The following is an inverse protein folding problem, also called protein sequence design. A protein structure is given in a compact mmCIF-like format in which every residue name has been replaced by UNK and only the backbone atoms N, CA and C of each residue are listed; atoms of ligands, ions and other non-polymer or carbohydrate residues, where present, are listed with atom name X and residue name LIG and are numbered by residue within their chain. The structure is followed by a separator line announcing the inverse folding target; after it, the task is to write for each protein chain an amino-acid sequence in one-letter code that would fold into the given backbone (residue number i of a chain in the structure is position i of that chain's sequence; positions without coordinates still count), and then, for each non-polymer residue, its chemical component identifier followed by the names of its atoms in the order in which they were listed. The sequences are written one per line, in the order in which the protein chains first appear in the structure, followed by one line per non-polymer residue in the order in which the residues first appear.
data_IF_325937707624
#
_entry.id   IF_325937707624
#
_cell.length_a   1.000
_cell.length_b   1.000
_cell.length_c   1.000
_cell.angle_alpha   90.00
_cell.angle_beta   90.00
_cell.angle_gamma   90.00
#
_symmetry.space_group_name_H-M   'P 1'
#
loop_
_entity.id
_entity.type
_entity.pdbx_description
1 polymer ?
#
# COMPACT_ATOMS: atom_id res chain seq x y z
N UNK A 1 -30.78 16.75 -14.86
CA UNK A 1 -30.54 16.78 -13.78
C UNK A 1 -30.41 18.49 -13.01
N UNK A 2 -31.24 18.13 -11.48
CA UNK A 2 -30.21 19.39 -10.47
C UNK A 2 -28.85 19.32 -11.06
N UNK A 3 -28.16 20.55 -11.13
CA UNK A 3 -26.79 20.66 -11.17
C UNK A 3 -26.21 20.79 -9.44
N UNK A 4 -25.49 19.28 -9.05
CA UNK A 4 -24.87 19.45 -7.74
C UNK A 4 -24.26 20.28 -7.51
N UNK A 5 -24.32 20.79 -5.94
CA UNK A 5 -23.13 21.96 -5.87
C UNK A 5 -22.06 21.15 -5.09
N UNK A 6 -20.76 22.01 -5.78
CA UNK A 6 -19.43 21.05 -5.39
C UNK A 6 -18.99 21.45 -3.78
N UNK A 7 -19.56 22.74 -3.34
CA UNK A 7 -18.85 23.10 -1.78
C UNK A 7 -19.74 22.06 -1.24
N UNK A 8 -21.05 21.99 -1.13
CA UNK A 8 -22.18 21.60 -0.42
C UNK A 8 -21.75 20.24 -0.27
N UNK A 9 -21.34 19.30 -1.53
CA UNK A 9 -20.83 17.83 -1.82
C UNK A 9 -19.64 17.67 -0.79
N UNK A 10 -18.17 18.45 -1.03
CA UNK A 10 -17.41 18.39 -0.41
C UNK A 10 -17.43 18.40 1.32
N UNK A 11 -18.53 18.93 1.50
CA UNK A 11 -18.52 19.25 3.16
C UNK A 11 -18.86 17.51 3.83
N UNK A 12 -19.06 16.86 2.53
CA UNK A 12 -19.73 15.30 3.28
C UNK A 12 -18.89 14.53 3.45
N UNK A 13 -17.52 15.13 2.93
CA UNK A 13 -16.30 14.10 2.95
C UNK A 13 -16.02 13.84 4.50
N UNK A 14 -15.68 12.52 4.34
CA UNK A 14 -15.15 11.78 5.78
C UNK A 14 -14.12 12.44 5.69
N UNK A 15 -13.22 12.10 7.27
CA UNK A 15 -12.35 12.60 8.14
C UNK A 15 -11.27 11.40 7.63
N UNK A 16 -11.80 10.23 7.76
CA UNK A 16 -11.09 8.65 8.12
C UNK A 16 -12.48 7.87 7.79
N UNK A 17 -11.48 6.73 7.14
CA UNK A 17 -12.30 5.36 6.72
C UNK A 17 -11.31 3.86 7.54
N UNK A 18 -10.61 4.40 8.29
CA UNK A 18 -9.76 3.75 9.01
C UNK A 18 -10.36 2.63 9.67
N UNK A 19 -10.18 1.37 9.73
CA UNK A 19 -10.54 -0.03 10.28
C UNK A 19 -9.69 -0.34 11.80
N UNK A 20 -9.94 -0.61 12.43
CA UNK A 20 -9.28 -1.14 13.72
C UNK A 20 -7.58 -2.19 12.77
N UNK A 21 -7.89 -2.87 11.85
CA UNK A 21 -6.94 -3.48 11.98
C UNK A 21 -5.68 -2.52 11.00
N UNK A 22 -6.22 -1.46 10.43
CA UNK A 22 -5.85 -0.63 9.42
C UNK A 22 -4.25 -0.06 9.75
N UNK A 23 -3.99 0.10 11.35
CA UNK A 23 -3.14 0.74 11.75
C UNK A 23 -1.53 0.02 11.98
N UNK A 24 -2.35 -1.55 12.12
CA UNK A 24 -0.80 -2.15 12.71
C UNK A 24 -1.78 -3.48 12.01
N UNK A 25 -0.95 -4.73 11.18
CA UNK A 25 -1.57 -6.22 10.89
C UNK A 25 -0.34 -6.72 11.97
N UNK A 26 -0.71 -7.15 12.93
CA UNK A 26 0.14 -7.64 14.03
C UNK A 26 -0.56 -9.17 14.39
N UNK A 27 -0.89 -9.61 13.47
CA UNK A 27 -0.63 -11.14 13.09
C UNK A 27 0.52 -11.42 11.83
N UNK A 28 0.75 -10.62 10.81
CA UNK A 28 1.88 -10.33 10.61
C UNK A 28 3.23 -10.17 11.18
N UNK A 29 3.15 -9.38 12.12
CA UNK A 29 4.17 -8.70 13.30
C UNK A 29 4.47 -9.96 13.86
N UNK A 30 4.04 -11.01 14.26
CA UNK A 30 3.84 -12.11 14.96
C UNK A 30 4.45 -13.01 14.45
N UNK A 31 3.92 -13.36 13.27
CA UNK A 31 4.11 -14.32 12.44
C UNK A 31 5.92 -13.84 12.17
N UNK A 32 6.63 -12.85 11.99
CA UNK A 32 7.52 -12.89 11.10
C UNK A 32 8.62 -12.75 12.31
N UNK A 33 7.89 -12.51 13.69
CA UNK A 33 8.96 -12.88 15.01
C UNK A 33 9.00 -14.00 15.13
N UNK A 34 7.80 -14.60 15.10
CA UNK A 34 8.31 -16.06 15.75
C UNK A 34 9.28 -17.20 14.62
N UNK A 35 8.83 -16.65 13.54
CA UNK A 35 9.68 -17.39 12.26
C UNK A 35 11.19 -17.52 12.69
N UNK A 36 11.94 -16.73 13.54
CA UNK A 36 13.38 -16.19 13.64
C UNK A 36 13.22 -16.28 15.23
N UNK A 37 12.29 -17.00 16.02
CA UNK A 37 12.14 -16.96 17.74
C UNK A 37 13.30 -17.32 18.29
N UNK A 38 14.08 -18.46 17.86
CA UNK A 38 14.78 -19.33 18.43
C UNK A 38 15.79 -18.50 18.19
N UNK A 39 16.37 -18.07 17.19
CA UNK A 39 18.14 -17.07 16.84
C UNK A 39 17.67 -15.82 17.74
N UNK A 40 16.99 -15.78 17.49
CA UNK A 40 16.71 -14.17 18.16
C UNK A 40 17.21 -14.23 19.95
N UNK A 41 16.33 -15.63 20.27
CA UNK A 41 16.95 -15.83 21.94
C UNK A 41 18.28 -16.94 21.99
N UNK A 42 19.08 -17.48 21.21
CA UNK A 42 20.49 -17.58 20.93
C UNK A 42 21.28 -15.86 21.76
N UNK A 43 20.76 -14.82 20.38
CA UNK A 43 21.62 -13.65 20.27
C UNK A 43 21.15 -13.37 21.85
N UNK A 44 20.00 -13.04 22.86
CA UNK A 44 20.04 -12.46 23.59
C UNK A 44 21.27 -13.08 24.32
N UNK A 45 21.47 -14.08 24.62
CA UNK A 45 23.28 -14.06 25.78
C UNK A 45 23.95 -12.89 25.18
N UNK A 46 23.89 -12.55 24.60
CA UNK A 46 24.67 -11.15 24.50
C UNK A 46 24.66 -10.26 25.02
N UNK A 47 22.91 -9.71 24.99
CA UNK A 47 22.73 -8.61 26.11
C UNK A 47 23.52 -8.52 27.43
N UNK A 48 24.17 -7.62 27.58
CA UNK A 48 24.93 -6.99 28.92
C UNK A 48 26.31 -8.27 29.03
N UNK A 49 27.28 -9.08 27.86
CA UNK A 49 28.44 -9.60 27.66
C UNK A 49 29.43 -8.48 27.74
N UNK A 50 29.80 -8.58 28.55
CA UNK A 50 31.46 -7.52 28.65
C UNK A 50 32.83 -8.14 27.76
N UNK A 51 32.27 -8.77 26.50
CA UNK A 51 32.96 -9.86 26.10
C UNK A 51 32.16 -9.89 24.60
N UNK A 52 31.70 -9.14 24.40
CA UNK A 52 30.44 -9.04 23.32
C UNK A 52 31.17 -9.74 21.94
N UNK A 53 32.16 -8.77 21.45
CA UNK A 53 32.91 -9.56 20.34
C UNK A 53 32.85 -11.04 20.36
N UNK A 54 33.87 -11.51 21.48
CA UNK A 54 34.16 -13.18 21.24
C UNK A 54 33.06 -13.56 21.80
N UNK A 55 32.28 -13.61 22.21
CA UNK A 55 30.95 -14.10 22.21
C UNK A 55 30.47 -14.12 21.32
N UNK A 56 29.65 -13.05 20.64
CA UNK A 56 29.10 -13.25 18.81
C UNK A 56 29.82 -13.77 18.21
N UNK A 57 31.30 -13.72 18.42
CA UNK A 57 32.42 -14.81 16.90
C UNK A 57 31.80 -16.58 17.87
N UNK A 58 32.01 -16.84 19.03
CA UNK A 58 31.59 -18.27 19.33
C UNK A 58 30.23 -18.25 19.62
N UNK A 59 29.02 -17.84 19.00
CA UNK A 59 27.90 -18.33 19.01
C UNK A 59 27.83 -17.98 17.37
N UNK A 60 28.19 -17.63 16.46
CA UNK A 60 28.42 -17.41 14.81
C UNK A 60 29.49 -19.19 14.69
N UNK A 61 30.03 -19.37 15.50
CA UNK A 61 30.68 -20.46 14.70
C UNK A 61 30.12 -21.77 15.55
N UNK A 62 28.87 -21.32 16.57
CA UNK A 62 27.91 -22.50 16.88
C UNK A 62 26.57 -22.79 16.11
N UNK A 63 26.30 -21.50 15.79
CA UNK A 63 24.68 -21.37 15.26
C UNK A 63 25.16 -20.35 14.57
N UNK A 64 25.40 -20.55 13.27
CA UNK A 64 25.85 -19.91 11.66
C UNK A 64 24.26 -18.77 11.89
N UNK A 65 23.23 -19.82 11.99
CA UNK A 65 21.93 -19.38 11.23
C UNK A 65 21.03 -18.21 12.00
N UNK A 66 21.97 -17.87 12.87
CA UNK A 66 21.39 -16.71 13.79
C UNK A 66 21.93 -15.62 12.84
N UNK A 67 22.95 -15.13 12.06
CA UNK A 67 22.92 -14.01 11.09
C UNK A 67 22.04 -13.98 10.11
N UNK A 68 21.03 -14.47 9.92
CA UNK A 68 19.88 -13.69 9.10
C UNK A 68 18.80 -13.09 10.24
N UNK A 69 19.11 -12.39 11.38
CA UNK A 69 18.58 -11.69 12.21
C UNK A 69 19.10 -10.72 12.74
N UNK A 70 20.81 -9.98 11.95
CA UNK A 70 21.11 -8.90 11.44
C UNK A 70 20.12 -8.04 11.05
N UNK A 71 20.10 -8.23 10.08
CA UNK A 71 18.93 -7.31 9.08
C UNK A 71 17.66 -6.68 9.90
N UNK A 72 17.00 -7.31 10.36
CA UNK A 72 16.07 -7.37 10.96
C UNK A 72 16.18 -6.07 12.31
N UNK A 73 17.15 -6.48 13.03
CA UNK A 73 17.66 -5.52 14.28
C UNK A 73 18.17 -3.86 13.87
N UNK A 74 18.37 -3.45 12.40
CA UNK A 74 18.45 -2.38 12.01
C UNK A 74 17.16 -2.11 11.14
N UNK A 75 16.20 -2.58 11.32
CA UNK A 75 15.07 -2.64 10.32
C UNK A 75 15.05 -2.36 8.99
N UNK A 76 16.31 -3.43 8.68
CA UNK A 76 16.44 -3.59 7.16
C UNK A 76 15.38 -5.44 7.04
N UNK A 77 14.81 -5.10 5.92
CA UNK A 77 14.39 -6.53 5.32
C UNK A 77 14.91 -7.10 4.47
N UNK A 78 15.96 -6.67 3.74
CA UNK A 78 16.79 -6.99 2.64
C UNK A 78 17.76 -7.80 3.44
N UNK A 79 18.24 -8.91 3.25
CA UNK A 79 19.08 -10.49 3.27
C UNK A 79 20.61 -9.28 2.63
N UNK A 80 20.91 -8.34 2.48
CA UNK A 80 22.14 -7.73 1.45
C UNK A 80 21.69 -6.47 2.10
N UNK A 81 22.92 -6.17 2.37
CA UNK A 81 22.65 -4.87 2.90
C UNK A 81 24.19 -4.25 2.52
N UNK A 82 24.18 -3.29 1.71
CA UNK A 82 25.08 -1.72 1.21
C UNK A 82 25.79 -0.86 1.74
N UNK A 83 27.01 -1.25 2.16
CA UNK A 83 27.60 -0.20 2.74
C UNK A 83 28.67 1.09 1.90
N UNK A 84 28.17 1.81 2.31
CA UNK A 84 29.55 2.31 1.31
C UNK A 84 30.52 3.06 2.39
N UNK A 85 31.93 3.26 2.07
CA UNK A 85 33.02 3.79 3.20
C UNK A 85 33.72 4.23 2.21
N UNK A 86 35.19 4.98 2.66
CA UNK A 86 36.21 5.39 2.22
C UNK A 86 36.65 4.54 1.47
N UNK A 87 36.33 3.43 1.65
CA UNK A 87 37.44 2.32 0.49
C UNK A 87 36.27 1.58 -0.76
N UNK A 88 34.80 2.53 -0.55
CA UNK A 88 34.23 2.04 -1.74
C UNK A 88 33.19 1.57 -1.25
N UNK A 89 32.42 0.93 -2.11
CA UNK A 89 30.68 -0.09 -1.96
C UNK A 89 31.30 -1.36 -1.68
N UNK A 90 30.79 -1.69 -0.23
CA UNK A 90 30.59 -3.29 -0.26
C UNK A 90 29.15 -3.61 0.06
N UNK A 91 28.89 -4.84 -0.01
CA UNK A 91 27.47 -5.70 0.10
C UNK A 91 27.49 -6.71 1.28
N UNK A 92 26.67 -7.10 2.60
CA UNK A 92 26.70 -7.75 3.13
C UNK A 92 25.78 -8.68 2.91
N UNK A 93 26.07 -9.83 2.65
CA UNK A 93 24.80 -11.15 2.96
C UNK A 93 24.51 -11.64 4.02
N UNK A 94 23.39 -11.96 4.60
CA UNK A 94 22.82 -12.01 5.73
C UNK A 94 22.08 -13.32 5.63
N UNK A 95 21.82 -13.79 4.55
CA UNK A 95 20.57 -15.24 3.96
C UNK A 95 21.49 -16.33 4.39
N UNK A 96 23.13 -16.53 4.78
CA UNK A 96 23.48 -17.20 5.01
C UNK A 96 25.42 -17.05 5.65
N UNK A 97 26.01 -17.57 5.97
CA UNK A 97 27.27 -17.35 6.29
C UNK A 97 27.99 -17.68 5.01
N UNK A 98 28.45 -16.88 4.71
CA UNK A 98 28.95 -16.23 3.15
C UNK A 98 30.53 -15.51 3.51
N UNK A 99 30.71 -14.92 4.78
CA UNK A 99 31.86 -14.11 4.92
C UNK A 99 32.88 -14.89 6.09
N UNK A 100 33.56 -14.82 6.29
CA UNK A 100 34.30 -14.87 7.80
C UNK A 100 33.81 -14.15 9.25
N UNK A 101 33.25 -14.99 9.91
CA UNK A 101 33.21 -14.28 11.23
C UNK A 101 33.86 -12.79 11.60
N UNK A 102 34.69 -12.47 11.69
CA UNK A 102 35.45 -11.57 11.59
C UNK A 102 34.69 -10.44 11.20
N UNK A 103 34.53 -10.54 9.66
CA UNK A 103 33.67 -9.74 9.04
C UNK A 103 32.04 -9.17 9.94
N UNK A 104 31.20 -10.55 10.02
CA UNK A 104 30.01 -10.14 10.30
C UNK A 104 30.46 -9.15 11.86
N UNK A 105 31.29 -9.77 12.45
CA UNK A 105 31.71 -9.00 13.67
C UNK A 105 32.02 -7.53 13.62
N UNK A 106 32.86 -7.14 12.80
CA UNK A 106 32.71 -5.96 12.12
C UNK A 106 31.89 -4.56 11.77
N UNK A 107 31.02 -5.66 11.19
CA UNK A 107 29.53 -5.36 10.53
C UNK A 107 28.63 -4.65 12.20
N UNK A 108 29.04 -5.96 13.15
CA UNK A 108 28.22 -5.40 14.34
C UNK A 108 28.33 -4.15 15.28
N UNK A 109 29.83 -4.36 14.97
CA UNK A 109 30.52 -3.20 15.87
C UNK A 109 30.22 -1.41 14.81
N UNK A 110 30.20 -1.65 13.99
CA UNK A 110 30.03 -0.29 12.88
C UNK A 110 28.67 0.28 13.24
N UNK A 111 28.22 -1.06 13.20
CA UNK A 111 26.59 -0.82 13.17
C UNK A 111 25.58 -0.40 14.49
N UNK A 112 26.76 -0.14 15.71
CA UNK A 112 26.19 0.06 16.96
C UNK A 112 25.42 -1.24 17.45
N UNK A 113 25.51 -2.00 16.87
CA UNK A 113 24.55 -2.88 17.57
C UNK A 113 25.44 -3.87 18.92
N UNK A 114 26.40 -4.33 18.87
CA UNK A 114 26.96 -4.23 20.09
C UNK A 114 26.66 -3.16 21.32
N UNK A 115 27.05 -2.02 20.48
CA UNK A 115 26.78 -0.89 22.10
C UNK A 115 25.10 -1.24 22.18
N UNK A 116 24.13 -1.33 21.58
CA UNK A 116 23.16 -1.78 21.33
C UNK A 116 22.84 -2.89 22.76
N UNK A 117 23.21 -4.03 22.97
CA UNK A 117 22.98 -5.21 23.66
C UNK A 117 24.57 -4.94 24.99
N UNK A 118 25.32 -4.58 24.48
CA UNK A 118 26.33 -4.84 25.47
C UNK A 118 26.39 -3.86 26.99
N UNK A 119 25.81 -2.94 26.20
CA UNK A 119 25.29 -1.45 27.59
C UNK A 119 23.82 -1.77 28.04
N UNK A 120 23.04 -2.78 27.88
CA UNK A 120 21.90 -3.14 28.19
C UNK A 120 20.66 -1.88 27.92
N UNK A 121 21.09 -1.28 26.98
CA UNK A 121 19.84 -0.61 26.19
C UNK A 121 18.86 -1.06 25.69
N UNK A 122 18.59 -2.29 25.53
CA UNK A 122 17.53 -3.47 24.97
C UNK A 122 17.97 -4.29 26.39
N UNK A 123 16.54 -5.06 26.71
CA UNK A 123 16.42 -6.36 28.04
C UNK A 123 15.79 -7.42 27.15
N UNK A 124 15.45 -7.35 26.05
CA UNK A 124 15.28 -8.85 25.15
C UNK A 124 14.99 -8.34 23.60
N UNK A 125 15.80 -9.06 22.77
CA UNK A 125 15.76 -9.03 21.05
C UNK A 125 14.07 -9.87 20.84
N UNK A 126 13.92 -10.30 21.16
CA UNK A 126 12.28 -10.67 20.73
C UNK A 126 11.12 -9.75 20.99
N UNK A 127 11.16 -9.24 22.01
CA UNK A 127 10.77 -7.43 22.06
C UNK A 127 11.11 -6.58 21.41
N UNK A 128 12.28 -6.27 21.14
CA UNK A 128 12.80 -5.50 20.55
C UNK A 128 12.43 -5.33 18.80
N UNK A 129 12.38 -6.91 18.49
CA UNK A 129 12.09 -7.17 17.30
C UNK A 129 10.92 -6.99 17.06
N UNK A 130 9.85 -7.58 17.79
CA UNK A 130 8.31 -6.85 17.93
C UNK A 130 8.28 -5.90 17.96
N UNK A 131 8.93 -5.01 18.62
CA UNK A 131 9.16 -3.64 17.81
C UNK A 131 9.19 -2.93 17.04
N UNK A 132 10.52 -3.41 16.50
CA UNK A 132 10.38 -2.68 15.13
C UNK A 132 9.82 -3.33 13.84
N UNK A 133 9.65 -4.79 13.78
CA UNK A 133 8.33 -4.97 13.07
C UNK A 133 7.11 -4.17 12.93
N UNK A 134 6.46 -4.12 14.37
CA UNK A 134 5.06 -2.99 14.54
C UNK A 134 5.73 -1.49 13.32
N UNK A 135 7.23 -0.85 13.88
CA UNK A 135 7.04 0.08 13.56
C UNK A 135 7.52 -0.34 11.21
N UNK A 136 7.85 -1.34 11.31
CA UNK A 136 7.72 -1.49 9.90
C UNK A 136 6.88 -1.75 9.27
N UNK A 137 5.37 -2.15 9.54
CA UNK A 137 4.38 -2.20 9.48
C UNK A 137 3.71 -0.85 8.91
N UNK A 138 4.19 0.29 9.47
CA UNK A 138 3.84 1.54 8.79
C UNK A 138 4.13 1.29 6.93
N UNK A 139 4.45 0.65 6.66
CA UNK A 139 5.23 0.74 4.76
C UNK A 139 3.40 -0.17 4.49
N UNK A 140 3.53 -1.32 4.96
CA UNK A 140 1.76 -2.24 4.97
C UNK A 140 0.78 -0.94 4.96
N UNK A 141 0.63 -0.33 5.72
CA UNK A 141 -0.52 0.85 6.34
C UNK A 141 -0.71 1.90 4.67
N UNK A 142 0.19 2.06 4.17
CA UNK A 142 0.20 2.71 2.43
C UNK A 142 -1.16 2.10 2.04
N UNK A 143 -0.75 0.61 1.72
CA UNK A 143 -1.51 -0.22 1.19
C UNK A 143 -3.03 -0.57 1.34
N UNK A 144 -3.27 -0.84 2.78
CA UNK A 144 -4.19 -0.64 3.21
C UNK A 144 -5.02 0.33 3.21
N UNK A 145 -4.47 1.55 3.46
CA UNK A 145 -5.23 2.79 2.71
C UNK A 145 -6.17 2.23 1.30
N UNK A 146 -5.36 2.40 0.26
CA UNK A 146 -5.98 2.14 -0.65
C UNK A 146 -7.13 1.35 -1.07
N UNK A 147 -6.56 -0.06 -0.36
CA UNK A 147 -7.41 -0.85 0.07
C UNK A 147 -8.92 -0.30 0.59
N UNK A 148 -9.10 -0.07 1.72
CA UNK A 148 -9.98 0.19 2.52
C UNK A 148 -11.39 0.96 1.67
N UNK A 149 -10.55 1.94 0.85
CA UNK A 149 -12.12 2.35 -0.51
C UNK A 149 -12.15 1.45 -1.38
N UNK A 150 -11.65 0.62 -1.85
CA UNK A 150 -11.73 -0.63 -3.14
C UNK A 150 -12.79 -1.31 -2.13
N UNK A 151 -12.44 -1.84 -0.93
CA UNK A 151 -13.37 -2.73 -0.24
C UNK A 151 -14.81 -2.61 0.29
N UNK A 152 -14.45 -1.24 0.75
CA UNK A 152 -16.27 -0.40 0.89
C UNK A 152 -16.55 -0.13 -0.77
N UNK A 153 -15.75 0.36 -1.51
CA UNK A 153 -16.81 0.10 -2.79
C UNK A 153 -17.06 -1.24 -3.28
N UNK A 154 -16.65 -2.19 -3.31
CA UNK A 154 -16.94 -3.26 -2.99
C UNK A 154 -18.31 -4.07 -2.72
N UNK A 155 -18.20 -3.66 -1.23
CA UNK A 155 -19.38 -3.84 -0.60
C UNK A 155 -20.55 -3.05 -1.03
N UNK A 156 -20.76 -1.73 -0.93
CA UNK A 156 -21.86 -1.31 -2.02
C UNK A 156 -22.12 -1.88 -3.37
N UNK A 157 -21.25 -1.97 -4.33
CA UNK A 157 -21.52 -2.66 -5.54
C UNK A 157 -22.54 -4.49 -5.09
N UNK A 158 -21.72 -4.79 -4.26
CA UNK A 158 -22.43 -6.40 -4.15
C UNK A 158 -23.94 -6.00 -3.55
N UNK A 159 -23.60 -5.07 -2.91
CA UNK A 159 -25.32 -4.70 -2.07
C UNK A 159 -26.11 -4.04 -3.41
N UNK A 160 -25.88 -3.36 -4.59
CA UNK A 160 -26.28 -3.16 -5.27
C UNK A 160 -26.82 -4.33 -6.66
N UNK A 161 -26.55 -5.63 -6.02
CA UNK A 161 -27.23 -6.76 -6.35
C UNK A 161 -26.12 -6.99 -7.98
N UNK A 162 -24.86 -6.41 -7.80
CA UNK A 162 -24.06 -7.04 -8.78
C UNK A 162 -23.31 -8.55 -8.14
N UNK A 163 -23.20 -9.34 -9.33
CA UNK A 163 -22.31 -10.47 -8.93
C UNK A 163 -20.97 -10.98 -9.24
N UNK A 164 -19.96 -11.09 -8.82
CA UNK A 164 -18.45 -10.77 -9.49
C UNK A 164 -18.13 -11.62 -10.28
N UNK A 165 -17.45 -11.59 -11.18
CA UNK A 165 -16.88 -12.10 -12.36
C UNK A 165 -18.18 -12.53 -13.74
N UNK A 166 -19.29 -11.65 -12.86
CA UNK A 166 -20.79 -11.87 -13.97
C UNK A 166 -21.25 -10.93 -14.56
N UNK A 167 -21.07 -10.04 -13.64
CA UNK A 167 -21.46 -8.45 -14.18
C UNK A 167 -20.86 -7.35 -13.32
N UNK A 168 -20.06 -7.32 -12.30
CA UNK A 168 -18.65 -6.78 -11.91
C UNK A 168 -17.80 -7.58 -11.74
N UNK A 169 -16.79 -6.65 -12.45
CA UNK A 169 -15.33 -7.22 -12.57
C UNK A 169 -14.33 -6.38 -11.56
N UNK A 170 -13.14 -6.73 -10.54
CA UNK A 170 -12.31 -6.05 -10.18
C UNK A 170 -10.85 -6.28 -10.94
N UNK A 171 -10.09 -4.96 -10.56
CA UNK A 171 -9.04 -4.89 -11.56
C UNK A 171 -8.91 -5.17 -12.63
N UNK A 172 -9.39 -4.76 -13.53
CA UNK A 172 -9.57 -4.81 -15.01
C UNK A 172 -9.05 -4.15 -15.87
N UNK A 173 -8.20 -4.44 -16.91
CA UNK A 173 -7.55 -4.15 -17.73
C UNK A 173 -8.28 -3.63 -19.08
N UNK A 174 -7.81 -2.05 -19.77
CA UNK A 174 -8.83 -2.19 -20.48
C UNK A 174 -8.69 -2.41 -21.61
N UNK A 175 -7.44 -3.63 -22.19
CA UNK A 175 -7.42 -4.43 -23.29
C UNK A 175 -8.93 -5.76 -23.36
N UNK A 176 -8.73 -5.77 -21.79
CA UNK A 176 -9.75 -6.89 -21.34
C UNK A 176 -11.25 -6.65 -21.36
N UNK A 177 -11.15 -5.15 -21.24
CA UNK A 177 -12.75 -4.71 -21.36
C UNK A 177 -12.62 -4.44 -23.24
N UNK A 178 -12.08 -3.79 -23.96
CA UNK A 178 -12.04 -4.15 -25.03
C UNK A 178 -12.32 -5.51 -25.64
N UNK A 179 -11.54 -6.56 -25.41
CA UNK A 179 -11.77 -8.04 -26.04
C UNK A 179 -12.86 -8.43 -25.27
N UNK A 180 -13.13 -8.53 -24.26
CA UNK A 180 -14.88 -8.76 -23.61
C UNK A 180 -15.87 -9.04 -24.64
N UNK A 181 -16.15 -7.37 -24.41
CA UNK A 181 -17.52 -6.51 -24.88
C UNK A 181 -17.15 -5.85 -26.37
N UNK A 182 -16.10 -6.26 -27.00
CA UNK A 182 -15.88 -6.28 -28.51
C UNK A 182 -16.08 -4.22 -28.65
N UNK A 183 -15.64 -3.77 -27.56
CA UNK A 183 -15.43 -2.11 -27.74
C UNK A 183 -14.11 -1.38 -27.86
N UNK A 184 -13.94 -0.68 -28.79
CA UNK A 184 -13.24 0.45 -29.14
C UNK A 184 -12.62 1.54 -27.82
N UNK A 185 -11.73 0.83 -27.09
CA UNK A 185 -11.11 2.14 -25.91
C UNK A 185 -9.96 2.39 -26.62
N UNK A 186 -9.51 2.94 -28.04
CA UNK A 186 -8.15 3.55 -28.16
C UNK A 186 -8.65 4.94 -27.44
N UNK A 187 -9.20 5.93 -27.68
CA UNK A 187 -9.53 6.88 -27.04
C UNK A 187 -8.59 7.04 -25.64
N UNK A 188 -8.53 6.13 -24.75
CA UNK A 188 -8.49 6.47 -23.31
C UNK A 188 -6.88 5.73 -22.83
N UNK A 189 -6.43 4.52 -24.19
CA UNK A 189 -5.48 3.95 -23.83
C UNK A 189 -4.56 4.54 -25.12
N UNK A 190 -4.60 6.03 -25.81
CA UNK A 190 -3.65 6.50 -26.18
C UNK A 190 -3.11 5.73 -27.35
N UNK A 191 -4.07 5.28 -28.30
CA UNK A 191 -4.06 4.45 -29.28
C UNK A 191 -4.12 3.45 -29.04
N UNK A 192 -3.79 3.05 -28.34
CA UNK A 192 -2.86 1.32 -27.48
C UNK A 192 -2.06 1.10 -26.65
N UNK A 193 -1.32 2.73 -26.55
CA UNK A 193 0.12 2.79 -26.18
C UNK A 193 0.36 2.60 -24.55
N UNK A 194 -1.00 2.52 -23.50
CA UNK A 194 -1.10 2.52 -22.88
C UNK A 194 -2.23 1.83 -22.18
N UNK A 195 -1.55 0.97 -21.32
CA UNK A 195 -2.45 -0.47 -20.60
C UNK A 195 -2.78 0.63 -19.43
N UNK A 196 -4.21 1.12 -19.22
CA UNK A 196 -4.68 1.05 -17.93
C UNK A 196 -5.86 0.21 -17.33
N UNK A 197 -5.69 0.22 -15.80
CA UNK A 197 -6.47 -0.78 -15.31
C UNK A 197 -7.17 0.01 -14.17
N UNK A 198 -8.44 -0.20 -14.49
CA UNK A 198 -9.51 0.16 -13.22
C UNK A 198 -9.77 -0.71 -12.11
N UNK A 199 -10.05 -0.48 -10.84
CA UNK A 199 -10.33 -0.47 -9.66
C UNK A 199 -11.71 -1.98 -9.90
N UNK A 200 -12.74 -1.34 -10.43
CA UNK A 200 -13.95 -1.87 -10.76
C UNK A 200 -14.62 -1.56 -11.99
N UNK A 201 -15.03 -2.85 -12.71
CA UNK A 201 -15.87 -2.81 -14.07
C UNK A 201 -17.22 -3.22 -13.73
N UNK A 202 -18.52 -1.82 -14.06
CA UNK A 202 -19.53 -2.69 -13.52
C UNK A 202 -20.53 -3.05 -15.36
N UNK A 203 -20.90 -4.19 -15.29
CA UNK A 203 -21.95 -4.32 -16.90
C UNK A 203 -23.27 -4.55 -16.47
N UNK A 204 -24.04 -3.33 -16.69
CA UNK A 204 -25.41 -3.58 -16.93
C UNK A 204 -25.79 -4.13 -18.65
N UNK A 205 -26.93 -4.44 -19.02
CA UNK A 205 -27.42 -4.22 -20.39
C UNK A 205 -27.00 -3.64 -21.18
N UNK A 206 -26.95 -2.53 -21.03
CA UNK A 206 -26.71 -1.47 -22.25
C UNK A 206 -25.17 -0.86 -22.04
N UNK A 207 -25.00 -0.69 -20.87
CA UNK A 207 -23.60 0.29 -20.72
C UNK A 207 -22.32 -0.52 -19.83
N UNK A 208 -21.11 0.13 -20.16
CA UNK A 208 -20.35 -0.31 -19.31
C UNK A 208 -19.61 0.56 -18.52
N UNK A 209 -19.29 0.51 -16.90
CA UNK A 209 -19.22 1.42 -16.32
C UNK A 209 -17.63 1.11 -15.81
N UNK A 210 -16.58 2.35 -15.95
CA UNK A 210 -15.05 2.12 -15.36
C UNK A 210 -15.21 2.75 -14.23
N UNK A 211 -14.50 1.88 -13.18
CA UNK A 211 -14.67 2.65 -11.91
C UNK A 211 -13.28 3.10 -11.24
N UNK A 212 -13.15 3.85 -10.57
CA UNK A 212 -11.79 4.00 -9.90
C UNK A 212 -12.10 4.54 -8.36
N UNK A 213 -11.60 4.21 -7.49
CA UNK A 213 -11.90 4.69 -5.97
C UNK A 213 -10.47 5.27 -5.56
N UNK A 214 -10.48 6.26 -4.90
CA UNK A 214 -9.49 6.77 -3.54
C UNK A 214 -10.14 7.67 -2.29
N UNK A 215 -9.32 6.61 -1.75
CA UNK A 215 -9.56 7.98 -0.22
C UNK A 215 -8.03 9.20 -0.14
N UNK A 216 -8.48 10.09 0.37
CA UNK A 216 -7.24 11.48 0.43
C UNK A 216 -7.22 11.59 2.12
N UNK A 217 -6.89 10.78 2.65
CA UNK A 217 -6.60 11.53 4.41
C UNK A 217 -5.85 12.95 4.61
N UNK A 218 -4.76 13.22 3.75
CA UNK A 218 -4.13 13.88 3.96
C UNK A 218 -3.58 14.74 2.55
N UNK A 219 -3.02 16.01 2.56
CA UNK A 219 -3.19 17.01 1.19
C UNK A 219 -1.64 15.91 0.37
N UNK A 220 -1.36 16.40 -0.92
CA UNK A 220 -0.11 16.08 -1.68
C UNK A 220 -0.51 16.56 -3.44
N UNK A 221 0.67 16.69 -3.86
CA UNK A 221 0.64 16.20 -5.13
C UNK A 221 -0.14 15.44 -5.90
N UNK A 222 0.30 14.08 -5.40
CA UNK A 222 -0.87 12.87 -6.26
C UNK A 222 -2.58 13.14 -6.20
N UNK A 223 -3.18 13.88 -5.58
CA UNK A 223 -4.50 14.31 -5.58
C UNK A 223 -4.62 14.81 -6.59
N UNK A 224 -4.24 16.44 -6.91
CA UNK A 224 -3.86 16.51 -8.01
C UNK A 224 -3.91 16.43 -9.52
N UNK A 225 -2.74 15.48 -9.63
CA UNK A 225 -2.66 14.68 -10.54
C UNK A 225 -3.47 13.86 -10.86
N UNK A 226 -4.29 13.40 -10.19
CA UNK A 226 -5.28 11.92 -10.34
C UNK A 226 -6.62 12.50 -10.12
N UNK A 227 -7.24 14.17 -9.70
CA UNK A 227 -8.10 14.85 -10.60
C UNK A 227 -7.48 15.25 -12.15
N UNK A 228 -6.85 15.58 -12.66
CA UNK A 228 -6.08 16.16 -14.00
C UNK A 228 -6.10 14.62 -14.74
N UNK A 229 -5.61 13.56 -13.94
CA UNK A 229 -5.88 12.49 -14.93
C UNK A 229 -7.43 12.10 -15.78
N UNK A 230 -8.17 12.20 -14.54
CA UNK A 230 -9.51 11.25 -14.23
C UNK A 230 -10.59 12.55 -14.82
N UNK A 231 -10.12 13.74 -15.13
CA UNK A 231 -10.64 14.81 -16.24
C UNK A 231 -10.77 14.35 -17.62
N UNK A 232 -8.93 13.88 -18.06
CA UNK A 232 -8.96 13.31 -19.41
C UNK A 232 -9.67 12.28 -19.26
N UNK A 233 -9.33 11.17 -19.07
CA UNK A 233 -10.77 10.16 -19.18
C UNK A 233 -12.16 10.31 -19.17
N UNK A 234 -12.48 11.15 -18.43
CA UNK A 234 -14.03 11.86 -18.45
C UNK A 234 -14.17 12.35 -19.89
N UNK A 235 -13.39 13.26 -20.18
CA UNK A 235 -13.61 13.82 -21.48
C UNK A 235 -13.26 13.20 -22.70
N UNK A 236 -12.22 11.80 -22.51
CA UNK A 236 -12.36 10.85 -23.63
C UNK A 236 -13.45 9.32 -23.81
N UNK A 237 -13.97 9.44 -22.34
CA UNK A 237 -15.34 8.51 -22.19
C UNK A 237 -16.78 8.97 -23.28
N UNK A 238 -16.55 10.44 -22.99
CA UNK A 238 -17.96 10.84 -23.82
C UNK A 238 -17.67 10.44 -25.29
N UNK A 239 -16.70 10.24 -25.76
CA UNK A 239 -16.71 10.06 -27.24
C UNK A 239 -16.87 8.40 -27.94
N UNK A 240 -16.89 6.95 -26.46
CA UNK A 240 -17.20 6.18 -26.52
C UNK A 240 -18.80 5.85 -26.02
N UNK A 241 -19.77 5.08 -26.92
CA UNK A 241 -20.83 4.50 -26.97
C UNK A 241 -20.98 3.50 -25.76
N UNK A 242 -22.00 3.88 -25.14
CA UNK A 242 -22.11 2.75 -24.21
C UNK A 242 -21.14 2.60 -23.07
N UNK A 243 -19.80 3.42 -23.03
CA UNK A 243 -19.20 3.42 -21.86
C UNK A 243 -18.98 4.84 -20.82
N UNK A 244 -19.21 4.25 -19.16
CA UNK A 244 -19.22 5.28 -18.91
C UNK A 244 -17.64 5.67 -17.31
N UNK A 245 -17.30 6.76 -17.60
CA UNK A 245 -16.15 6.65 -16.37
C UNK A 245 -16.86 6.87 -15.20
N UNK A 246 -16.65 6.49 -13.84
CA UNK A 246 -17.44 6.95 -12.79
C UNK A 246 -16.05 7.18 -11.77
N UNK A 247 -16.28 7.55 -10.60
CA UNK A 247 -14.87 8.21 -10.00
C UNK A 247 -15.90 8.14 -8.54
N UNK A 248 -15.35 7.45 -7.53
CA UNK A 248 -15.87 7.55 -6.01
C UNK A 248 -14.99 8.16 -4.97
N UNK A 249 -14.58 9.04 -4.56
CA UNK A 249 -13.48 9.71 -3.93
C UNK A 249 -13.82 10.40 -2.89
N UNK A 250 -13.42 10.23 -2.05
CA UNK A 250 -13.37 11.28 -0.57
C UNK A 250 -12.24 11.24 0.54
N UNK A 251 -11.91 11.61 1.56
CA UNK A 251 -11.04 12.60 2.63
C UNK A 251 -10.91 13.76 2.40
N UNK A 252 -10.89 14.39 3.38
CA UNK A 252 -10.37 15.54 3.88
C UNK A 252 -9.10 16.26 2.97
N UNK A 253 -8.33 15.51 2.58
CA UNK A 253 -7.52 16.06 2.03
C UNK A 253 -7.25 16.60 0.62
N UNK A 254 -8.25 16.56 -0.09
CA UNK A 254 -9.34 17.35 -0.85
C UNK A 254 -9.17 18.50 -0.70
N UNK A 255 -8.99 19.44 0.63
CA UNK A 255 -9.65 20.42 1.09
C UNK A 255 -8.16 21.43 0.28
N UNK A 256 -6.92 20.69 -0.06
CA UNK A 256 -5.65 21.50 -0.29
C UNK A 256 -5.82 21.19 -2.09
N UNK A 257 -6.44 20.20 -2.46
CA UNK A 257 -6.59 20.41 -3.83
C UNK A 257 -8.49 20.47 -4.58
N UNK A 258 -9.02 21.19 -3.71
CA UNK A 258 -9.99 21.57 -4.15
C UNK A 258 -10.65 21.59 -5.77
N UNK A 259 -9.64 23.00 -5.80
CA UNK A 259 -10.03 23.67 -7.08
C UNK A 259 -9.61 22.64 -8.30
N UNK A 260 -8.96 21.64 -8.32
CA UNK A 260 -8.40 20.64 -9.18
C UNK A 260 -10.18 19.50 -9.48
N UNK A 261 -10.30 19.19 -7.99
CA UNK A 261 -11.40 18.24 -7.71
C UNK A 261 -12.66 19.08 -8.34
N UNK A 262 -13.11 20.44 -8.20
CA UNK A 262 -14.06 21.07 -8.51
C UNK A 262 -14.13 21.03 -10.60
N UNK A 263 -12.74 21.57 -11.07
CA UNK A 263 -12.88 21.53 -12.10
C UNK A 263 -13.15 19.99 -12.69
N UNK A 264 -13.06 19.01 -12.40
CA UNK A 264 -12.85 17.51 -12.91
C UNK A 264 -14.72 17.69 -12.26
N UNK A 265 -15.14 17.55 -10.92
CA UNK A 265 -16.33 17.97 -10.36
C UNK A 265 -17.49 18.38 -11.86
N UNK A 266 -16.99 19.49 -12.28
CA UNK A 266 -17.85 20.22 -13.28
C UNK A 266 -18.08 19.58 -14.66
N UNK A 267 -16.95 18.88 -14.82
CA UNK A 267 -16.82 17.66 -16.70
C UNK A 267 -17.45 16.68 -16.15
N UNK A 268 -17.19 15.75 -15.05
CA UNK A 268 -17.55 14.37 -14.95
C UNK A 268 -18.68 14.48 -14.43
N UNK A 269 -19.68 13.68 -14.73
CA UNK A 269 -21.30 13.36 -14.18
C UNK A 269 -20.70 12.27 -13.17
N UNK A 270 -20.33 11.45 -13.33
CA UNK A 270 -20.58 9.97 -12.30
C UNK A 270 -18.96 10.27 -11.21
N UNK A 271 -19.00 11.33 -10.62
CA UNK A 271 -17.67 11.42 -9.68
C UNK A 271 -19.14 11.51 -8.15
N UNK A 272 -18.54 10.70 -7.28
CA UNK A 272 -19.59 10.36 -6.28
C UNK A 272 -18.55 10.45 -4.63
N UNK A 273 -18.89 10.54 -3.51
CA UNK A 273 -18.28 10.44 -2.44
C UNK A 273 -19.09 9.35 -1.56
N UNK A 274 -18.48 8.97 -0.40
CA UNK A 274 -19.11 8.06 0.47
C UNK A 274 -20.50 8.09 1.10
N UNK A 275 -20.86 9.34 1.46
CA UNK A 275 -21.94 9.76 1.42
C UNK A 275 -23.30 9.44 0.32
N UNK A 276 -22.64 9.79 -0.55
CA UNK A 276 -23.63 9.28 -2.20
C UNK A 276 -23.65 7.76 -1.97
N UNK A 277 -22.49 6.52 -1.99
CA UNK A 277 -22.58 5.72 -1.45
C UNK A 277 -23.32 4.95 -0.80
N UNK A 278 -23.54 5.88 0.15
CA UNK A 278 -24.62 5.62 1.46
C UNK A 278 -26.09 5.28 1.27
N UNK A 279 -26.34 6.36 0.34
CA UNK A 279 -27.73 7.17 0.22
C UNK A 279 -28.19 6.21 -1.46
N UNK A 280 -27.56 5.02 -1.65
CA UNK A 280 -27.45 4.37 -2.67
C UNK A 280 -27.22 4.84 -4.20
N UNK A 281 -26.35 5.70 -4.62
CA UNK A 281 -26.24 6.21 -5.87
C UNK A 281 -26.11 5.32 -7.03
N UNK A 282 -25.40 3.78 -6.61
CA UNK A 282 -25.08 3.34 -7.33
C UNK A 282 -26.01 2.23 -8.06
N UNK A 283 -27.18 2.07 -7.35
CA UNK A 283 -28.55 1.58 -7.91
C UNK A 283 -29.43 2.70 -8.87
N UNK A 284 -28.90 4.28 -8.80
CA UNK A 284 -29.52 5.35 -9.56
C UNK A 284 -28.68 5.16 -10.93
N UNK A 285 -27.32 4.82 -11.07
CA UNK A 285 -26.53 4.90 -12.13
C UNK A 285 -26.21 4.13 -13.02
N UNK A 286 -26.18 2.94 -12.29
CA UNK A 286 -26.01 1.36 -12.56
C UNK A 286 -27.18 0.87 -12.90
N UNK A 287 -27.77 1.46 -14.13
CA UNK A 287 -29.03 0.49 -15.36
C UNK A 287 -28.91 -0.27 -16.24
#
# INVERSE_FOLDING_TARGET
MVKRNFTKWLETFRESIATYSYYVDFNKVFRNVDSIKIELNILNSLIGSKNIKQDFESILAKYPEVIKCIPILLAVRSTEIPISDENGMFVYEFGGMIYDIAAYSEFMEKSGLFDLMQNHLIGNLVDYVTGVETGLDSNGRKNRGGHLMEDLVEVFIRRAGFIKDKNYFKEMYISDISKKWNINLSAISNQGKMEKRFDFVVKTGEKIYAIETNFYGSSGSKLNETARSYKTIANEAKTIPNFEFVWFTDGLGWGSAKNNLEETFDVLEHIYCIHDIENGIMKEIFR
#
